data_IF_012130926436
#
_entry.id   IF_012130926436
#
_cell.length_a   1.000
_cell.length_b   1.000
_cell.length_c   1.000
_cell.angle_alpha   90.00
_cell.angle_beta   90.00
_cell.angle_gamma   90.00
#
_symmetry.space_group_name_H-M   'P 1'
#
loop_
_entity.id
_entity.type
_entity.pdbx_description
1 polymer ?
#
# COMPACT_ATOMS: atom_id res chain seq x y z
N UNK A 1 -12.98 8.88 -2.99
CA UNK A 1 -13.41 9.91 -2.07
C UNK A 1 -11.91 10.08 -1.00
N UNK A 2 -11.37 8.93 -0.21
CA UNK A 2 -10.21 9.42 0.35
C UNK A 2 -8.53 9.47 0.32
N UNK A 3 -8.54 8.89 -1.16
CA UNK A 3 -7.75 8.99 -1.88
C UNK A 3 -7.85 11.10 -2.43
N UNK A 4 -8.38 11.01 -2.94
CA UNK A 4 -8.42 12.67 -3.65
C UNK A 4 -8.46 13.46 -2.49
N UNK A 5 -8.80 13.13 -1.16
CA UNK A 5 -8.94 14.34 -0.17
C UNK A 5 -7.18 14.37 0.54
N UNK A 6 -6.69 13.07 0.54
CA UNK A 6 -5.20 13.37 0.71
C UNK A 6 -4.29 13.35 -0.63
N UNK A 7 -4.41 13.23 -1.97
CA UNK A 7 -3.89 14.27 -2.84
C UNK A 7 -4.33 15.66 -3.24
N UNK A 8 -5.79 15.73 -2.84
CA UNK A 8 -6.11 17.66 -3.02
C UNK A 8 -6.22 17.71 -4.68
N UNK A 9 -6.79 16.28 -5.36
CA UNK A 9 -7.39 16.26 -6.89
C UNK A 9 -8.09 15.37 -6.88
N UNK A 10 -8.96 15.14 -7.61
CA UNK A 10 -9.62 14.11 -8.52
C UNK A 10 -8.61 12.90 -8.66
N UNK A 11 -9.01 12.23 -8.44
CA UNK A 11 -7.99 11.01 -8.74
C UNK A 11 -9.00 9.75 -8.73
N UNK A 12 -8.55 9.15 -10.31
CA UNK A 12 -9.23 8.02 -10.99
C UNK A 12 -9.02 6.59 -11.16
N UNK A 13 -10.34 5.95 -10.14
CA UNK A 13 -9.90 4.60 -9.94
C UNK A 13 -8.77 3.43 -10.73
N UNK A 14 -9.18 3.85 -12.08
CA UNK A 14 -8.25 3.05 -13.09
C UNK A 14 -6.89 3.07 -12.89
N UNK A 15 -6.41 4.69 -12.25
CA UNK A 15 -4.95 5.11 -11.79
C UNK A 15 -4.58 4.46 -10.63
N UNK A 16 -4.75 3.65 -9.88
CA UNK A 16 -4.81 3.00 -8.42
C UNK A 16 -4.89 1.30 -8.60
N UNK A 17 -3.48 1.04 -8.33
CA UNK A 17 -3.33 -0.40 -7.98
C UNK A 17 -3.03 -0.36 -6.72
N UNK A 18 -3.50 -1.72 -6.27
CA UNK A 18 -3.00 -2.26 -5.07
C UNK A 18 -2.23 -2.97 -4.86
N UNK A 19 -1.25 -2.98 -3.61
CA UNK A 19 0.00 -4.06 -3.52
C UNK A 19 -0.55 -4.97 -2.22
N UNK A 20 -1.06 -6.05 -2.36
CA UNK A 20 -1.79 -6.96 -1.45
C UNK A 20 -0.25 -8.10 -1.43
N UNK A 21 -0.24 -8.67 -0.33
CA UNK A 21 0.19 -10.29 -0.34
C UNK A 21 1.77 -10.52 -0.29
N UNK A 22 2.44 -8.91 -0.08
CA UNK A 22 3.74 -8.82 -0.48
C UNK A 22 4.48 -9.41 0.28
N UNK A 23 5.34 -10.98 0.16
CA UNK A 23 6.01 -11.54 0.74
C UNK A 23 7.40 -11.75 -0.15
N UNK A 24 8.60 -11.53 0.75
CA UNK A 24 10.42 -12.03 0.34
C UNK A 24 11.31 -12.31 1.48
N UNK A 25 12.12 -13.10 1.09
CA UNK A 25 12.83 -13.63 1.81
C UNK A 25 13.75 -12.80 2.99
N UNK A 26 13.50 -11.43 2.71
CA UNK A 26 14.36 -10.72 3.59
C UNK A 26 14.08 -9.54 2.80
N UNK A 27 14.48 -8.14 3.84
CA UNK A 27 13.83 -6.93 3.53
C UNK A 27 14.62 -6.40 2.06
N UNK A 28 15.63 -6.90 2.07
CA UNK A 28 16.26 -5.89 0.92
C UNK A 28 15.67 -6.98 -0.73
N UNK A 29 15.17 -7.80 -0.31
CA UNK A 29 14.50 -8.44 -1.68
C UNK A 29 13.17 -8.04 -1.38
N UNK A 30 12.91 -7.72 -0.40
CA UNK A 30 11.20 -7.09 -0.18
C UNK A 30 11.00 -5.61 -0.83
N UNK A 31 12.42 -4.54 -0.74
CA UNK A 31 12.72 -3.34 -1.19
C UNK A 31 12.49 -2.81 -2.17
N UNK A 32 13.62 -4.20 -2.69
CA UNK A 32 13.80 -4.50 -4.74
C UNK A 32 12.47 -5.04 -5.21
N UNK A 33 11.33 -5.55 -4.74
CA UNK A 33 10.01 -5.75 -5.65
C UNK A 33 9.60 -4.76 -5.47
N UNK A 34 9.37 -4.25 -4.17
CA UNK A 34 9.00 -2.30 -3.91
C UNK A 34 8.90 -1.84 -5.34
N UNK A 35 10.48 -1.33 -5.47
CA UNK A 35 11.45 -0.77 -6.53
C UNK A 35 10.53 -1.07 -8.06
N UNK A 36 11.02 -2.65 -8.15
CA UNK A 36 10.30 -3.19 -9.50
C UNK A 36 9.05 -2.74 -9.61
N UNK A 37 8.11 -2.91 -9.11
CA UNK A 37 6.88 -2.96 -9.35
C UNK A 37 6.51 -1.39 -9.32
N UNK A 38 6.59 -0.83 -7.96
CA UNK A 38 6.43 0.59 -8.27
C UNK A 38 7.25 1.27 -10.02
N UNK A 39 7.92 0.56 -10.23
CA UNK A 39 8.52 1.25 -11.45
C UNK A 39 7.69 0.85 -12.53
N UNK A 40 7.65 -0.75 -12.83
CA UNK A 40 6.60 -1.28 -14.14
C UNK A 40 4.83 -0.62 -13.78
N UNK A 41 4.32 -0.68 -12.61
CA UNK A 41 3.22 -0.23 -12.58
C UNK A 41 3.07 1.54 -13.10
N UNK A 42 4.13 2.47 -12.84
CA UNK A 42 4.17 4.17 -13.16
C UNK A 42 4.93 3.77 -14.73
N UNK A 43 5.39 3.14 -15.50
CA UNK A 43 5.29 3.22 -16.92
C UNK A 43 3.78 2.39 -17.65
N UNK A 44 2.98 1.52 -16.61
CA UNK A 44 1.75 0.99 -16.86
C UNK A 44 0.97 2.31 -17.04
N UNK A 45 1.21 3.38 -16.43
CA UNK A 45 0.17 4.46 -16.45
C UNK A 45 -0.41 4.67 -15.06
N UNK A 46 0.14 3.93 -14.24
CA UNK A 46 -0.67 4.01 -12.86
C UNK A 46 -0.13 4.91 -12.10
N UNK A 47 -0.90 5.63 -10.97
CA UNK A 47 0.14 6.80 -10.38
C UNK A 47 -0.16 6.60 -9.37
N UNK A 48 -1.10 5.73 -8.05
CA UNK A 48 -1.27 5.27 -6.92
C UNK A 48 -1.18 3.86 -6.46
N UNK A 49 -0.29 3.76 -5.20
CA UNK A 49 -0.42 2.65 -4.80
C UNK A 49 -0.81 2.62 -3.48
N UNK A 50 -2.50 1.60 -3.69
CA UNK A 50 -2.86 1.60 -2.14
C UNK A 50 -2.19 0.12 -1.71
N UNK A 51 -2.10 0.51 -0.08
CA UNK A 51 -1.57 -0.92 1.16
C UNK A 51 -1.36 -0.73 2.15
N UNK A 52 -2.00 -2.21 2.66
CA UNK A 52 -2.10 -2.14 4.38
C UNK A 52 -0.85 -2.74 4.80
N UNK A 53 -0.25 -2.19 5.94
CA UNK A 53 0.83 -2.58 6.55
C UNK A 53 1.05 -2.05 7.63
N UNK A 54 2.48 -2.34 8.13
CA UNK A 54 2.69 -1.43 9.30
C UNK A 54 4.22 -0.66 8.89
N UNK A 55 4.22 -0.03 10.30
CA UNK A 55 5.51 0.55 9.96
C UNK A 55 6.60 0.29 9.43
N UNK A 56 7.23 -1.08 9.33
CA UNK A 56 8.30 -1.51 9.03
C UNK A 56 7.84 -1.39 7.07
N UNK A 57 7.04 -1.63 6.31
CA UNK A 57 6.56 -1.49 5.16
C UNK A 57 6.79 -0.14 4.78
N UNK A 58 6.33 1.09 5.86
CA UNK A 58 5.78 2.47 4.92
C UNK A 58 7.44 2.76 5.09
N UNK A 59 8.00 2.03 6.47
CA UNK A 59 9.56 2.69 5.93
C UNK A 59 10.08 2.23 5.06
N UNK A 60 9.96 0.80 4.35
CA UNK A 60 10.73 0.49 2.82
C UNK A 60 10.51 1.72 1.77
N UNK A 61 8.62 1.94 1.88
CA UNK A 61 8.42 3.10 0.99
C UNK A 61 9.25 4.35 0.94
N UNK A 62 8.88 4.73 2.47
CA UNK A 62 10.22 6.11 2.55
C UNK A 62 11.94 6.12 2.51
N UNK A 63 12.03 5.01 2.29
CA UNK A 63 13.68 5.11 1.73
C UNK A 63 13.79 4.31 0.24
N UNK A 64 12.81 4.59 -0.39
CA UNK A 64 12.68 5.05 -1.42
C UNK A 64 12.28 5.88 -2.53
N UNK A 65 12.56 7.23 -1.53
CA UNK A 65 12.01 8.07 -2.06
C UNK A 65 10.22 8.58 -2.05
N UNK A 66 9.75 7.69 -2.05
CA UNK A 66 8.02 7.42 -1.71
C UNK A 66 7.49 8.17 -0.18
N UNK A 67 6.57 8.82 -0.61
CA UNK A 67 5.85 9.07 0.55
C UNK A 67 4.26 8.86 0.94
N UNK A 68 4.07 7.80 1.03
CA UNK A 68 2.82 7.10 1.25
C UNK A 68 1.92 7.95 2.80
N UNK A 69 1.04 8.49 2.18
CA UNK A 69 0.29 8.87 2.94
C UNK A 69 -0.89 8.25 3.92
N UNK A 70 -0.74 8.15 4.87
CA UNK A 70 -1.55 7.33 6.08
C UNK A 70 -3.05 7.77 5.76
N UNK A 71 -3.99 7.05 5.19
CA UNK A 71 -5.42 7.04 5.30
C UNK A 71 -6.65 6.51 6.10
N UNK A 72 -6.23 5.64 6.78
CA UNK A 72 -6.95 5.24 8.19
C UNK A 72 -6.57 3.81 8.74
N UNK A 73 -6.87 3.56 9.50
CA UNK A 73 -6.87 2.40 10.27
C UNK A 73 -7.78 1.36 9.53
N UNK A 74 -6.95 -0.03 8.84
CA UNK A 74 -7.58 -1.00 7.89
C UNK A 74 -8.21 -1.92 8.90
N UNK A 75 -9.60 -1.28 9.27
CA UNK A 75 -10.51 -2.37 10.17
C UNK A 75 -11.16 -3.58 9.18
N UNK A 76 -10.19 -4.59 10.68
CA UNK A 76 -10.91 -6.02 10.12
C UNK A 76 -12.27 -6.32 10.04
N UNK A 77 -13.41 -5.42 10.36
CA UNK A 77 -15.07 -5.84 10.26
C UNK A 77 -15.07 -5.55 8.67
N UNK A 78 -14.46 -4.87 8.02
CA UNK A 78 -14.43 -4.42 6.49
C UNK A 78 -14.35 -5.90 5.70
N UNK A 79 -13.45 -6.91 6.16
CA UNK A 79 -13.59 -8.34 5.66
C UNK A 79 -14.30 -9.17 6.06
N UNK A 80 -15.52 -9.30 6.65
CA UNK A 80 -16.35 -9.96 6.66
C UNK A 80 -16.29 -11.07 7.67
N UNK A 81 -16.48 -12.11 6.91
CA UNK A 81 -15.83 -13.62 7.31
C UNK A 81 -14.58 -14.02 6.75
N UNK A 82 -13.87 -13.02 5.93
CA UNK A 82 -12.60 -13.62 5.20
C UNK A 82 -11.52 -12.94 6.37
N UNK A 83 -11.98 -12.65 7.75
CA UNK A 83 -10.86 -11.87 8.56
C UNK A 83 -10.50 -13.33 9.21
N UNK A 84 -11.55 -14.51 9.08
CA UNK A 84 -10.52 -15.78 10.02
C UNK A 84 -9.47 -16.49 8.96
N UNK A 85 -8.85 -15.67 7.73
CA UNK A 85 -7.99 -16.53 7.32
C UNK A 85 -6.88 -15.19 7.16
N UNK A 86 -6.79 -14.50 7.41
CA UNK A 86 -5.84 -13.38 7.93
C UNK A 86 -5.18 -13.81 9.03
N UNK A 87 -5.35 -14.86 10.07
CA UNK A 87 -4.39 -15.38 11.25
C UNK A 87 -4.01 -13.78 12.26
N UNK A 88 -3.44 -13.46 12.60
CA UNK A 88 -3.03 -12.30 13.40
C UNK A 88 -2.74 -11.49 12.85
N UNK A 89 -2.64 -11.34 11.86
CA UNK A 89 -2.09 -9.99 10.96
C UNK A 89 -2.77 -8.79 11.14
N UNK A 90 -4.54 -8.88 11.79
CA UNK A 90 -4.99 -7.70 12.16
C UNK A 90 -5.13 -7.03 13.92
N UNK A 91 -4.13 -8.43 14.29
CA UNK A 91 -3.89 -7.85 15.38
C UNK A 91 -2.54 -7.12 15.73
N UNK A 92 -1.97 -7.35 14.50
CA UNK A 92 -1.10 -5.81 14.83
C UNK A 92 -1.71 -4.33 14.70
N UNK A 93 -2.51 -3.94 14.06
CA UNK A 93 -3.74 -2.62 13.88
C UNK A 93 -2.81 -2.58 12.96
N UNK A 94 -2.70 -3.07 11.45
CA UNK A 94 -2.29 -2.22 10.08
C UNK A 94 -3.02 -0.90 10.15
N UNK A 95 -2.31 -0.57 9.51
CA UNK A 95 -3.04 0.79 8.57
C UNK A 95 -3.31 0.75 7.28
N UNK A 96 -3.80 1.43 6.62
CA UNK A 96 -4.44 1.74 5.02
C UNK A 96 -3.20 2.74 4.37
N UNK A 97 -2.37 2.60 3.36
CA UNK A 97 -1.91 3.88 2.95
C UNK A 97 -1.86 3.99 1.31
N UNK A 98 -1.33 5.25 0.79
CA UNK A 98 -1.50 5.35 -0.24
C UNK A 98 0.20 5.68 -0.36
N UNK A 99 0.63 5.49 -1.75
CA UNK A 99 1.69 6.31 -2.15
C UNK A 99 1.72 7.02 -3.90
N UNK A 100 2.10 7.96 -3.99
CA UNK A 100 1.60 8.41 -5.20
C UNK A 100 3.19 8.21 -5.78
N UNK A 101 3.22 7.33 -7.03
CA UNK A 101 4.44 6.65 -8.17
C UNK A 101 4.81 7.22 -9.41
N UNK A 102 4.15 8.90 -9.60
CA UNK A 102 4.54 9.25 -10.52
C UNK A 102 5.67 10.77 -10.60
#
# INVERSE_FOLDING_TARGET
PLISAAADQPVERGAIAEVGNLAASDTGSARLSIIAITWLLAMGGLEWVAFTGNIGLVNSFHRLGLKPVTLCAADPQRLGDDRHHWGSYYESQPWVHVGNIR
#
